data_IF_753208027058
#
_entry.id   IF_753208027058
#
_cell.length_a   1.000
_cell.length_b   1.000
_cell.length_c   1.000
_cell.angle_alpha   90.00
_cell.angle_beta   90.00
_cell.angle_gamma   90.00
#
_symmetry.space_group_name_H-M   'P 1'
#
loop_
_entity.id
_entity.type
_entity.pdbx_description
1 polymer ?
#
# COMPACT_ATOMS: atom_id res chain seq x y z
N UNK A 1 -13.36 13.95 21.82
CA UNK A 1 -13.14 15.75 21.27
C UNK A 1 -14.02 15.74 20.34
N UNK A 2 -14.55 17.09 19.93
CA UNK A 2 -15.75 17.18 18.79
C UNK A 2 -15.16 17.18 17.81
N UNK A 3 -14.94 16.55 16.73
CA UNK A 3 -14.30 16.11 15.49
C UNK A 3 -14.66 17.22 14.76
N UNK A 4 -14.03 18.02 13.86
CA UNK A 4 -14.05 19.16 13.57
C UNK A 4 -14.55 18.95 11.72
N UNK A 5 -15.68 19.29 11.45
CA UNK A 5 -16.53 19.21 10.32
C UNK A 5 -15.27 19.22 9.17
N UNK A 6 -14.40 20.03 9.08
CA UNK A 6 -13.11 20.14 8.09
C UNK A 6 -12.80 18.57 7.44
N UNK A 7 -12.69 17.85 8.72
CA UNK A 7 -11.94 16.66 9.11
C UNK A 7 -12.35 15.42 8.31
N UNK A 8 -13.37 15.17 8.00
CA UNK A 8 -14.34 13.94 7.03
C UNK A 8 -13.67 14.39 5.96
N UNK A 9 -13.33 15.55 5.66
CA UNK A 9 -13.80 15.70 4.29
C UNK A 9 -11.76 15.88 3.73
N UNK A 10 -11.25 16.67 5.18
CA UNK A 10 -9.78 16.50 4.15
C UNK A 10 -9.00 14.79 4.70
N UNK A 11 -9.63 13.95 5.20
CA UNK A 11 -9.70 12.33 5.13
C UNK A 11 -9.90 11.64 4.41
N UNK A 12 -11.35 12.05 3.81
CA UNK A 12 -11.50 11.72 2.41
C UNK A 12 -10.57 12.25 1.13
N UNK A 13 -9.91 13.15 1.16
CA UNK A 13 -9.24 13.84 0.37
C UNK A 13 -7.49 12.86 0.11
N UNK A 14 -7.18 12.81 1.71
CA UNK A 14 -5.60 12.08 1.85
C UNK A 14 -5.29 11.13 0.74
N UNK A 15 -6.25 10.27 0.38
CA UNK A 15 -5.61 9.26 -0.59
C UNK A 15 -5.21 9.62 -1.62
N UNK A 16 -5.60 10.43 -2.09
CA UNK A 16 -4.81 11.35 -3.46
C UNK A 16 -3.36 11.47 -3.36
N UNK A 17 -2.91 11.88 -1.96
CA UNK A 17 -1.82 12.45 -1.69
C UNK A 17 -0.97 10.98 -1.22
N UNK A 18 -0.01 10.40 -1.95
CA UNK A 18 1.27 9.60 -1.83
C UNK A 18 1.74 9.60 -0.31
N UNK A 19 1.96 10.78 0.14
CA UNK A 19 2.98 11.36 1.17
C UNK A 19 2.18 11.43 2.27
N UNK A 20 0.44 10.64 2.69
CA UNK A 20 0.09 10.41 3.70
C UNK A 20 -0.06 9.26 4.10
N UNK A 21 -0.50 9.11 5.47
CA UNK A 21 -0.92 8.02 5.63
C UNK A 21 -1.99 7.07 5.25
N UNK A 22 -3.36 8.62 4.79
CA UNK A 22 -4.48 8.08 3.91
C UNK A 22 -3.78 7.07 2.78
N UNK A 23 -3.08 7.13 2.23
CA UNK A 23 -2.71 6.84 0.85
C UNK A 23 -2.33 5.37 1.33
N UNK A 24 -2.22 4.91 2.74
CA UNK A 24 -0.86 3.62 2.76
C UNK A 24 -2.31 3.21 3.68
N UNK A 25 -3.89 3.85 4.08
CA UNK A 25 -4.82 2.86 4.34
C UNK A 25 -5.90 3.09 3.47
N UNK A 26 -6.08 3.28 2.47
CA UNK A 26 -6.32 3.08 1.15
C UNK A 26 -6.05 2.30 0.44
N UNK A 27 -4.61 2.10 0.24
CA UNK A 27 -3.80 0.95 -0.38
C UNK A 27 -4.24 -0.29 0.55
N UNK A 28 -4.01 -0.57 1.58
CA UNK A 28 -4.45 -1.35 2.45
C UNK A 28 -6.19 -1.69 2.32
N UNK A 29 -7.21 -1.03 2.36
CA UNK A 29 -8.56 -1.53 2.11
C UNK A 29 -8.71 -1.88 0.46
N UNK A 30 -7.83 -1.57 -0.50
CA UNK A 30 -8.20 -1.92 -2.31
C UNK A 30 -7.62 -3.36 -2.10
N UNK A 31 -6.31 -3.14 -1.87
CA UNK A 31 -5.02 -4.65 -2.02
C UNK A 31 -5.41 -5.82 -0.87
N UNK A 32 -5.89 -5.09 0.39
CA UNK A 32 -6.30 -6.63 1.29
C UNK A 32 -7.71 -6.51 2.00
N UNK A 33 -8.70 -5.72 1.58
CA UNK A 33 -9.96 -5.86 1.47
C UNK A 33 -10.34 -5.10 3.57
N UNK A 34 -9.14 -4.26 4.12
CA UNK A 34 -9.64 -3.90 5.12
C UNK A 34 -10.34 -3.09 5.40
N UNK A 35 -11.64 -3.09 6.02
CA UNK A 35 -12.12 -1.97 6.27
C UNK A 35 -11.36 -0.60 7.50
N UNK A 36 -11.86 0.42 7.44
CA UNK A 36 -11.67 1.35 8.51
C UNK A 36 -11.13 0.83 10.04
N UNK A 37 -12.24 0.07 10.28
CA UNK A 37 -12.52 -0.61 11.77
C UNK A 37 -11.64 -2.02 11.73
N UNK A 38 -11.07 -2.67 11.04
CA UNK A 38 -10.11 -3.54 10.72
C UNK A 38 -8.91 -3.55 11.21
N UNK A 39 -8.62 -1.71 10.33
CA UNK A 39 -7.04 -0.84 10.70
C UNK A 39 -7.36 -0.19 12.01
N UNK A 40 -8.15 0.17 12.74
CA UNK A 40 -8.39 0.68 13.74
C UNK A 40 -8.15 -0.47 15.05
N UNK A 41 -8.60 -1.51 14.60
CA UNK A 41 -8.30 -2.60 15.35
C UNK A 41 -6.81 -3.23 15.37
N UNK A 42 -6.50 -3.48 14.23
CA UNK A 42 -5.12 -3.71 13.96
C UNK A 42 -4.13 -2.81 14.74
N UNK A 43 -4.10 -1.38 14.21
CA UNK A 43 -3.54 0.13 15.17
C UNK A 43 -3.74 -0.23 16.86
N UNK A 44 -4.52 -0.78 17.36
CA UNK A 44 -5.20 -0.42 18.63
C UNK A 44 -5.41 0.80 19.18
N UNK A 45 -6.41 1.41 18.35
CA UNK A 45 -6.92 2.87 18.30
C UNK A 45 -8.41 2.71 17.83
N UNK A 46 -9.07 3.97 17.91
CA UNK A 46 -10.08 4.69 17.59
C UNK A 46 -10.55 5.28 15.92
N UNK A 47 -11.64 4.90 15.80
CA UNK A 47 -11.83 5.28 14.57
C UNK A 47 -11.43 7.26 14.18
N UNK A 48 -11.83 8.02 15.34
CA UNK A 48 -10.94 9.07 15.31
C UNK A 48 -9.81 9.03 15.22
N UNK A 49 -9.09 8.60 15.73
CA UNK A 49 -7.40 8.44 15.90
C UNK A 49 -7.49 7.84 14.46
N UNK A 50 -8.03 7.17 13.86
CA UNK A 50 -7.60 6.53 12.34
C UNK A 50 -7.86 7.83 11.46
N UNK A 51 -8.71 8.72 11.72
CA UNK A 51 -9.27 9.60 10.98
C UNK A 51 -7.67 10.65 10.90
N UNK A 52 -7.63 10.89 12.28
CA UNK A 52 -6.34 12.05 12.19
C UNK A 52 -5.14 11.76 12.10
N UNK A 53 -4.57 10.04 12.32
CA UNK A 53 -3.53 9.35 11.45
C UNK A 53 -3.50 9.17 10.01
N UNK A 54 -4.72 9.22 9.10
CA UNK A 54 -4.81 9.41 7.76
C UNK A 54 -4.30 10.60 7.16
N UNK A 55 -4.24 11.84 8.02
CA UNK A 55 -3.62 13.28 7.78
C UNK A 55 -1.94 13.10 7.98
N UNK A 56 -1.27 12.46 8.36
CA UNK A 56 -0.31 12.23 8.98
C UNK A 56 0.43 12.49 7.98
N UNK A 57 2.12 12.70 7.61
CA UNK A 57 2.63 12.50 6.41
C UNK A 57 2.93 10.66 6.67
N UNK A 58 3.12 10.45 5.91
CA UNK A 58 3.98 9.00 5.78
C UNK A 58 5.21 9.48 6.06
N UNK A 59 5.81 7.97 7.49
CA UNK A 59 7.31 8.37 7.21
C UNK A 59 8.25 7.82 6.62
N UNK A 60 9.56 8.95 6.41
CA UNK A 60 10.14 9.18 4.96
C UNK A 60 11.13 8.07 5.56
N UNK A 61 12.01 7.11 4.41
CA UNK A 61 12.89 5.72 4.77
C UNK A 61 14.32 6.49 5.43
N UNK A 62 14.65 7.42 5.09
CA UNK A 62 15.79 8.08 5.50
C UNK A 62 15.41 8.48 7.20
N UNK A 63 14.49 8.74 7.71
CA UNK A 63 13.95 9.57 8.75
C UNK A 63 12.52 8.50 9.64
N UNK A 64 12.63 7.39 8.93
CA UNK A 64 11.69 6.61 9.27
C UNK A 64 11.19 6.31 10.82
N UNK A 65 12.09 5.94 11.46
CA UNK A 65 11.87 5.72 12.96
C UNK A 65 12.09 7.29 13.71
N UNK A 66 12.27 8.09 13.72
CA UNK A 66 12.13 9.39 14.18
C UNK A 66 10.42 10.01 13.53
N UNK A 67 9.91 9.74 12.51
CA UNK A 67 8.98 10.39 11.81
C UNK A 67 7.92 9.42 12.32
N UNK A 68 7.79 7.94 12.59
CA UNK A 68 7.32 6.80 13.30
C UNK A 68 6.73 7.81 14.71
N UNK A 69 8.10 7.77 15.33
CA UNK A 69 8.20 8.00 16.70
C UNK A 69 7.54 9.29 17.15
N UNK A 70 7.35 10.28 16.57
CA UNK A 70 6.72 11.69 16.44
C UNK A 70 5.44 10.96 16.13
N UNK A 71 4.62 10.25 15.56
CA UNK A 71 3.46 9.85 15.33
C UNK A 71 2.54 9.08 16.84
N UNK A 72 3.41 8.12 17.08
CA UNK A 72 3.27 6.98 17.86
C UNK A 72 2.89 7.75 19.34
N UNK A 73 4.25 8.74 19.06
CA UNK A 73 4.12 9.14 21.01
C UNK A 73 2.89 10.22 20.77
N UNK A 74 2.56 10.80 19.39
CA UNK A 74 1.19 11.76 19.56
C UNK A 74 -0.06 11.20 19.75
N UNK A 75 -0.18 10.01 19.34
CA UNK A 75 -0.99 9.22 19.41
C UNK A 75 -1.28 8.07 20.43
N UNK A 76 -0.61 7.99 20.90
CA UNK A 76 -0.35 7.00 21.85
C UNK A 76 -0.23 5.67 21.54
N UNK A 77 -0.14 5.53 20.46
CA UNK A 77 0.25 4.01 19.55
C UNK A 77 1.68 3.48 20.15
N UNK A 78 1.29 2.15 19.99
CA UNK A 78 2.18 0.92 19.85
C UNK A 78 2.78 1.33 18.20
N UNK A 79 4.44 1.10 17.83
CA UNK A 79 4.97 1.62 16.94
C UNK A 79 4.95 0.73 16.35
N UNK A 80 5.08 -1.16 16.60
CA UNK A 80 5.15 -1.59 15.84
C UNK A 80 4.25 -2.47 14.76
N UNK A 81 2.59 -2.20 15.51
CA UNK A 81 1.75 -2.29 14.21
C UNK A 81 1.63 -1.64 13.41
N UNK A 82 2.17 -0.01 13.66
CA UNK A 82 1.82 0.98 12.45
C UNK A 82 3.39 0.83 11.29
N UNK A 83 4.08 0.26 11.90
CA UNK A 83 5.17 -0.01 11.00
C UNK A 83 5.28 -1.34 10.31
N UNK A 84 4.33 -2.31 10.71
CA UNK A 84 4.08 -3.44 9.84
C UNK A 84 2.91 -3.15 9.06
N UNK A 85 2.10 -2.69 9.35
CA UNK A 85 1.08 -1.87 8.43
C UNK A 85 1.76 -1.54 6.98
N UNK A 86 2.46 -0.09 7.66
CA UNK A 86 3.24 0.85 6.66
C UNK A 86 3.86 -0.14 5.67
N UNK A 87 5.65 -1.06 6.31
CA UNK A 87 6.09 -2.08 5.63
C UNK A 87 5.24 -3.39 4.38
N UNK A 88 4.28 -3.38 5.13
CA UNK A 88 3.42 -4.91 4.36
C UNK A 88 2.91 -4.31 3.12
N UNK A 89 2.27 -2.96 3.02
CA UNK A 89 0.97 -1.83 2.24
C UNK A 89 2.64 -1.90 0.81
N UNK A 90 3.33 -1.20 1.59
CA UNK A 90 4.56 -0.72 0.63
C UNK A 90 5.04 -1.73 -0.53
N UNK A 91 5.37 -3.41 0.78
CA UNK A 91 5.72 -4.31 -0.27
C UNK A 91 4.89 -4.63 -1.68
N UNK A 92 3.57 -4.60 -0.66
CA UNK A 92 2.39 -5.53 -1.78
C UNK A 92 2.43 -4.36 -2.81
N UNK A 93 2.77 -3.15 -2.84
CA UNK A 93 2.05 -2.17 -3.82
C UNK A 93 3.29 -1.96 -4.96
N UNK A 94 4.61 -2.51 -4.12
CA UNK A 94 5.81 -2.70 -5.23
C UNK A 94 5.25 -3.87 -5.93
N UNK A 95 4.75 -5.33 -6.06
CA UNK A 95 4.47 -6.22 -6.60
C UNK A 95 3.47 -5.93 -7.26
N UNK A 96 2.18 -5.34 -7.22
CA UNK A 96 1.09 -4.82 -8.03
C UNK A 96 1.62 -3.86 -9.03
N UNK A 97 2.69 -3.33 -8.98
CA UNK A 97 3.25 -2.10 -10.13
C UNK A 97 3.68 -2.90 -11.41
N UNK A 98 4.69 -4.05 -10.96
CA UNK A 98 5.09 -4.62 -11.84
C UNK A 98 4.51 -5.29 -13.19
N UNK A 99 3.23 -5.91 -12.19
CA UNK A 99 2.12 -6.51 -13.62
C UNK A 99 1.45 -4.75 -14.38
N UNK A 100 1.68 -4.11 -14.24
CA UNK A 100 0.62 -2.66 -14.56
C UNK A 100 2.09 -2.50 -15.73
N UNK A 101 3.32 -3.15 -15.34
CA UNK A 101 4.45 -2.02 -16.26
C UNK A 101 4.88 -2.94 -17.28
N UNK A 102 4.94 -4.42 -17.23
CA UNK A 102 4.93 -5.13 -18.77
C UNK A 102 4.36 -4.85 -19.76
N UNK A 103 3.24 -4.67 -19.78
CA UNK A 103 2.78 -4.31 -20.88
C UNK A 103 3.18 -3.59 -22.14
N UNK A 104 4.12 -2.72 -21.82
CA UNK A 104 4.93 -1.73 -22.81
C UNK A 104 5.85 -2.02 -23.31
N UNK A 105 6.75 -2.76 -22.30
CA UNK A 105 7.92 -3.39 -23.58
C UNK A 105 8.22 -4.47 -23.84
N UNK A 106 8.56 -4.88 -25.24
CA UNK A 106 8.69 -6.05 -25.56
C UNK A 106 9.13 -7.03 -25.30
N UNK A 107 8.70 -7.99 -24.80
CA UNK A 107 9.33 -9.56 -25.13
C UNK A 107 8.22 -10.60 -25.56
N UNK A 108 8.12 -10.65 -26.74
CA UNK A 108 7.76 -12.00 -27.11
C UNK A 108 8.35 -12.57 -27.10
N UNK A 109 7.84 -13.13 -25.88
CA UNK A 109 8.09 -14.92 -25.70
C UNK A 109 8.00 -15.64 -26.90
N UNK A 110 8.93 -15.72 -28.23
CA UNK A 110 8.81 -16.74 -29.14
C UNK A 110 9.16 -18.56 -28.09
N UNK A 111 8.09 -18.36 -28.32
CA UNK A 111 8.11 -20.25 -28.16
C UNK A 111 8.46 -20.72 -28.97
N UNK A 112 9.71 -21.48 -29.28
CA UNK A 112 10.21 -22.16 -30.27
C UNK A 112 9.02 -23.43 -31.02
N UNK A 113 8.49 -22.82 -31.57
CA UNK A 113 7.42 -24.11 -32.78
C UNK A 113 8.85 -24.91 -33.29
N UNK A 114 8.16 -26.19 -32.43
CA UNK A 114 9.48 -27.53 -32.93
C UNK A 114 8.65 -27.84 -34.09
N UNK A 115 9.31 -27.67 -35.38
CA UNK A 115 8.57 -28.37 -36.33
C UNK A 115 9.81 -29.36 -36.69
N UNK A 116 8.82 -31.19 -37.15
CA UNK A 116 8.90 -31.95 -37.13
C UNK A 116 9.70 -31.87 -38.56
N UNK A 117 10.39 -31.41 -38.89
CA UNK A 117 11.04 -31.94 -40.49
C UNK A 117 11.14 -33.77 -40.41
N UNK A 118 10.39 -34.14 -40.78
CA UNK A 118 10.72 -35.78 -41.05
C UNK A 118 10.40 -35.75 -42.42
N UNK A 119 11.62 -35.19 -43.44
CA UNK A 119 11.42 -35.50 -44.76
C UNK A 119 11.58 -37.06 -45.27
N UNK A 120 11.22 -37.39 -45.99
CA UNK A 120 10.97 -38.41 -46.70
C UNK A 120 12.61 -39.59 -46.91
N UNK A 121 11.96 -40.48 -46.67
CA UNK A 121 12.96 -41.68 -47.00
C UNK A 121 12.33 -42.07 -47.84
N UNK A 122 13.03 -42.19 -48.89
CA UNK A 122 12.55 -43.60 -50.12
C UNK A 122 13.39 -44.53 -49.92
N UNK A 123 12.79 -45.85 -50.02
CA UNK A 123 12.99 -47.25 -50.97
C UNK A 123 12.04 -48.24 -50.90
#
# INVERSE_FOLDING_TARGET
MTQPEWLKTAVRKSPEHKWTLGYIFETAHRIEGKSPEDLAAELDCSLETLDWLALCRRPEEDRFAEHLRIITDRFNLAPLPLVRLIRRVESLAAFSRRDEGEARSGSTLLAARDRSDDDERES
#
